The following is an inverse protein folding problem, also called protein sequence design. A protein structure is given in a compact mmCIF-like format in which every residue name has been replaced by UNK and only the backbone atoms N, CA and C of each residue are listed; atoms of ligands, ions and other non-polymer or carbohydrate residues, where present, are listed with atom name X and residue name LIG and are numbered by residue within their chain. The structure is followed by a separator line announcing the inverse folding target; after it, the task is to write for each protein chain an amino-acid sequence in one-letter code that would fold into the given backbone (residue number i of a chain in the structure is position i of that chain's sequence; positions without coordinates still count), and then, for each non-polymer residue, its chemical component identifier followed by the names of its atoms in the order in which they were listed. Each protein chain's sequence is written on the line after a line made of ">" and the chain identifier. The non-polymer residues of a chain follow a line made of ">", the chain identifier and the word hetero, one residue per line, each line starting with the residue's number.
data_IF_583314377373
#
_entry.id   IF_583314377373
#
_cell.length_a   1.000
_cell.length_b   1.000
_cell.length_c   1.000
_cell.angle_alpha   90.00
_cell.angle_beta   90.00
_cell.angle_gamma   90.00
#
_symmetry.space_group_name_H-M   'P 1'
#
loop_
_entity.id
_entity.type
_entity.pdbx_description
1 polymer ?
#
# COMPACT_ATOMS: atom_id res chain seq x y z
N UNK A 1 26.09 -17.40 -23.43
CA UNK A 1 25.11 -17.00 -22.33
C UNK A 1 26.20 -17.24 -21.09
N UNK A 2 26.49 -15.87 -20.70
CA UNK A 2 27.28 -16.34 -19.45
C UNK A 2 26.68 -16.13 -18.49
N UNK A 3 26.67 -17.26 -17.44
CA UNK A 3 26.61 -17.70 -16.15
C UNK A 3 27.31 -16.53 -15.41
N UNK A 4 26.70 -15.37 -15.02
CA UNK A 4 27.39 -14.59 -14.14
C UNK A 4 27.76 -15.01 -12.85
N UNK A 5 28.56 -16.00 -12.24
CA UNK A 5 29.11 -16.77 -10.99
C UNK A 5 29.39 -15.50 -9.88
N UNK A 6 27.88 -15.24 -9.52
CA UNK A 6 28.08 -14.19 -8.19
C UNK A 6 28.63 -14.72 -7.07
N UNK A 7 29.67 -15.45 -7.15
CA UNK A 7 30.30 -15.85 -6.66
C UNK A 7 32.00 -15.37 -6.48
N UNK A 8 32.50 -15.17 -7.30
CA UNK A 8 33.66 -14.21 -8.01
C UNK A 8 33.40 -12.89 -8.44
N UNK A 9 33.23 -12.28 -7.68
CA UNK A 9 32.85 -10.53 -8.27
C UNK A 9 34.05 -9.80 -6.93
N UNK A 10 34.56 -9.37 -7.31
CA UNK A 10 35.54 -8.59 -6.26
C UNK A 10 34.37 -7.10 -5.93
N UNK A 11 34.60 -7.54 -4.58
CA UNK A 11 33.77 -6.21 -4.07
C UNK A 11 34.24 -4.98 -4.54
N UNK A 12 35.09 -4.47 -4.74
CA UNK A 12 35.55 -3.24 -5.15
C UNK A 12 35.01 -2.65 -6.49
N UNK A 13 34.45 -4.02 -7.52
CA UNK A 13 34.15 -3.53 -8.44
C UNK A 13 32.73 -3.99 -9.00
N UNK A 14 31.85 -4.36 -7.34
CA UNK A 14 30.92 -4.42 -7.66
C UNK A 14 29.39 -3.10 -7.10
N UNK A 15 28.68 -3.33 -7.99
CA UNK A 15 27.56 -2.51 -7.58
C UNK A 15 26.28 -2.74 -7.48
N UNK A 16 26.14 -2.43 -6.00
CA UNK A 16 24.60 -2.88 -5.15
C UNK A 16 23.53 -2.42 -5.48
N UNK A 17 22.42 -3.11 -6.00
CA UNK A 17 21.26 -2.85 -6.82
C UNK A 17 20.28 -2.68 -5.06
N UNK A 18 19.42 -1.77 -5.11
CA UNK A 18 18.53 -2.24 -3.68
C UNK A 18 17.48 -1.90 -4.37
N UNK A 19 16.38 -2.54 -4.42
CA UNK A 19 14.87 -1.89 -4.25
C UNK A 19 14.08 -2.32 -3.45
N UNK A 20 13.26 -1.52 -3.05
CA UNK A 20 11.87 -1.44 -2.12
C UNK A 20 10.72 -1.45 -2.67
N UNK A 21 9.64 -1.88 -2.03
CA UNK A 21 8.23 -1.49 -2.23
C UNK A 21 6.89 -2.62 -1.75
N UNK A 22 5.87 -2.29 -2.22
CA UNK A 22 4.62 -3.52 -2.18
C UNK A 22 5.38 -4.60 -2.56
N UNK A 23 5.00 -6.04 -1.64
CA UNK A 23 5.58 -7.22 -1.48
C UNK A 23 4.75 -8.01 -2.62
N UNK A 24 3.75 -7.74 -3.06
CA UNK A 24 3.17 -8.33 -4.52
C UNK A 24 3.86 -7.85 -5.81
N UNK A 25 4.43 -6.72 -5.79
CA UNK A 25 5.61 -5.73 -6.97
C UNK A 25 6.76 -6.79 -6.92
N UNK A 26 7.32 -6.59 -5.83
CA UNK A 26 8.97 -6.72 -5.83
C UNK A 26 9.04 -7.96 -5.78
N UNK A 27 8.23 -8.80 -5.30
CA UNK A 27 8.45 -9.97 -5.26
C UNK A 27 8.31 -11.03 -7.10
N UNK A 28 7.48 -10.11 -7.61
CA UNK A 28 6.91 -10.45 -9.21
C UNK A 28 8.84 -10.24 -9.81
N UNK A 29 9.83 -9.31 -9.28
CA UNK A 29 11.03 -9.65 -9.98
C UNK A 29 12.44 -10.24 -9.61
N UNK A 30 11.90 -10.64 -8.56
CA UNK A 30 12.90 -12.01 -7.92
C UNK A 30 12.97 -13.00 -8.62
N UNK A 31 14.26 -14.08 -8.83
CA UNK A 31 14.57 -14.92 -9.21
C UNK A 31 14.93 -15.68 -8.01
N UNK A 32 15.38 -15.57 -7.28
CA UNK A 32 16.15 -16.24 -5.98
C UNK A 32 15.55 -15.42 -4.94
N UNK A 33 15.97 -16.05 -3.44
CA UNK A 33 15.61 -15.38 -2.16
C UNK A 33 17.10 -15.82 -0.78
N UNK A 34 17.24 -15.16 0.00
CA UNK A 34 18.12 -15.28 0.61
C UNK A 34 17.46 -15.74 1.64
N UNK A 35 18.34 -16.86 2.42
CA UNK A 35 17.55 -17.60 3.51
C UNK A 35 18.75 -16.72 5.01
N UNK A 36 18.21 -17.23 6.02
CA UNK A 36 18.27 -16.41 7.39
C UNK A 36 19.91 -16.68 7.84
N UNK A 37 20.39 -18.17 7.07
CA UNK A 37 21.32 -18.14 7.38
C UNK A 37 22.45 -18.07 5.99
N UNK A 38 21.97 -17.36 5.07
CA UNK A 38 23.00 -16.54 4.62
C UNK A 38 22.41 -17.14 2.74
N UNK A 39 22.43 -18.61 2.62
CA UNK A 39 22.14 -19.21 1.73
C UNK A 39 21.05 -18.56 -0.02
N UNK A 40 21.29 -18.73 -0.97
CA UNK A 40 20.42 -18.31 -1.86
C UNK A 40 19.84 -18.97 -2.85
N UNK A 41 18.94 -19.51 -2.67
CA UNK A 41 17.91 -20.37 -3.17
C UNK A 41 16.87 -19.85 -4.14
N UNK A 42 16.32 -20.32 -5.32
CA UNK A 42 15.74 -20.23 -6.15
C UNK A 42 14.25 -20.08 -4.98
N UNK A 43 13.60 -18.82 -5.74
CA UNK A 43 12.31 -18.38 -5.72
C UNK A 43 11.20 -18.98 -6.06
N UNK A 44 10.98 -19.84 -5.95
CA UNK A 44 9.53 -20.94 -6.02
C UNK A 44 8.32 -20.52 -5.79
N UNK A 45 7.59 -21.15 -6.62
CA UNK A 45 6.30 -20.58 -6.64
C UNK A 45 5.42 -20.65 -5.11
N UNK A 46 5.85 -21.84 -4.61
CA UNK A 46 5.37 -22.20 -2.87
C UNK A 46 5.93 -20.98 -2.37
N UNK A 47 7.41 -20.92 -2.24
CA UNK A 47 8.21 -20.12 -1.27
C UNK A 47 7.02 -18.44 -1.64
N UNK A 48 7.03 -18.31 -2.99
CA UNK A 48 5.84 -16.86 -2.92
C UNK A 48 5.03 -16.81 -2.80
N UNK A 49 4.11 -17.63 -2.22
CA UNK A 49 2.72 -17.76 -1.51
C UNK A 49 3.27 -17.86 -0.17
N UNK A 50 4.52 -18.23 0.54
CA UNK A 50 4.53 -18.05 1.89
C UNK A 50 4.59 -17.17 2.04
N UNK A 51 5.43 -15.78 1.58
CA UNK A 51 6.18 -14.85 1.96
C UNK A 51 4.82 -14.04 1.42
N UNK A 52 4.05 -13.81 0.57
CA UNK A 52 2.85 -13.22 0.35
C UNK A 52 1.51 -13.54 1.30
N UNK A 53 1.33 -15.04 2.06
CA UNK A 53 0.48 -15.15 2.82
C UNK A 53 0.82 -14.74 4.50
N UNK A 54 2.14 -14.43 4.71
CA UNK A 54 3.22 -13.99 5.90
C UNK A 54 2.83 -12.16 5.54
N UNK A 55 2.67 -11.65 4.59
CA UNK A 55 2.37 -10.56 4.28
C UNK A 55 1.08 -10.27 4.68
N UNK A 56 0.07 -10.66 4.43
CA UNK A 56 -1.26 -10.75 4.74
C UNK A 56 -1.49 -11.08 5.88
N UNK A 57 -1.14 -11.97 6.68
CA UNK A 57 -1.11 -11.95 8.70
C UNK A 57 -0.55 -10.97 8.58
N UNK A 58 0.52 -10.14 8.36
CA UNK A 58 0.71 -8.79 9.24
C UNK A 58 -0.18 -7.81 8.99
N UNK A 59 -0.57 -7.90 7.76
CA UNK A 59 -1.47 -6.63 7.15
C UNK A 59 -2.27 -6.86 7.72
N UNK A 60 -3.03 -7.96 8.29
CA UNK A 60 -4.16 -7.91 9.27
C UNK A 60 -4.06 -7.51 10.72
N UNK A 61 -2.73 -7.40 11.10
CA UNK A 61 -2.32 -6.63 12.30
C UNK A 61 -2.11 -5.13 12.43
N UNK A 62 -2.36 -4.82 11.04
CA UNK A 62 -2.45 -3.49 10.86
C UNK A 62 -1.18 -3.00 10.95
N UNK A 63 0.01 -3.78 10.42
CA UNK A 63 1.08 -3.51 10.10
C UNK A 63 1.32 -3.10 8.55
N UNK A 64 2.29 -1.67 8.17
CA UNK A 64 3.00 -1.49 6.85
C UNK A 64 3.51 -2.59 6.60
N UNK A 65 3.28 -3.25 5.32
CA UNK A 65 4.99 -4.07 4.97
C UNK A 65 5.38 -3.67 3.65
N UNK A 66 7.10 -3.45 4.24
CA UNK A 66 7.75 -3.21 2.61
C UNK A 66 8.44 -4.65 2.54
N UNK A 67 8.67 -4.78 1.21
CA UNK A 67 9.70 -6.03 0.61
C UNK A 67 10.56 -5.10 0.09
N UNK A 68 12.46 -6.26 0.70
CA UNK A 68 13.19 -5.21 -0.52
C UNK A 68 13.87 -6.68 -0.88
N UNK A 69 14.82 -6.20 -2.27
CA UNK A 69 15.39 -7.40 -2.66
C UNK A 69 16.90 -6.47 -3.16
N UNK A 70 17.57 -7.12 -3.65
CA UNK A 70 19.23 -7.04 -4.22
C UNK A 70 19.09 -7.15 -5.48
N UNK A 71 20.39 -6.89 -6.36
CA UNK A 71 21.26 -7.50 -6.98
C UNK A 71 22.47 -6.71 -7.44
N UNK A 72 23.04 -8.06 -7.04
CA UNK A 72 24.78 -7.44 -7.42
C UNK A 72 24.78 -6.93 -9.14
N UNK A 73 25.66 -6.66 -9.44
CA UNK A 73 25.97 -6.05 -11.07
C UNK A 73 27.87 -5.82 -10.67
N UNK A 74 28.66 -5.75 -11.72
CA UNK A 74 29.63 -5.60 -12.28
C UNK A 74 29.50 -3.98 -11.97
N UNK A 75 30.29 -3.37 -12.13
CA UNK A 75 30.31 -2.16 -12.37
C UNK A 75 30.93 -1.68 -13.85
N UNK A 76 31.32 -2.14 -14.78
CA UNK A 76 31.00 -2.40 -16.26
C UNK A 76 29.91 -2.80 -16.71
N UNK A 77 29.07 -3.56 -16.45
CA UNK A 77 27.59 -3.74 -16.47
C UNK A 77 26.81 -2.35 -15.67
N UNK A 78 26.79 -2.33 -14.84
CA UNK A 78 26.13 -1.00 -14.31
C UNK A 78 26.52 0.39 -14.85
N UNK A 79 27.63 0.61 -15.07
CA UNK A 79 27.70 1.90 -16.29
C UNK A 79 27.06 1.50 -17.19
N UNK A 80 26.99 0.77 -18.25
CA UNK A 80 26.33 -0.20 -19.58
C UNK A 80 25.10 0.63 -19.38
N UNK A 81 24.48 0.22 -18.65
CA UNK A 81 22.80 0.29 -17.90
C UNK A 81 22.48 2.00 -17.80
N UNK A 82 23.64 2.62 -16.90
CA UNK A 82 23.76 4.29 -16.72
C UNK A 82 23.49 4.95 -18.16
N UNK A 83 24.65 5.14 -18.83
CA UNK A 83 25.03 5.22 -20.38
C UNK A 83 22.98 4.96 -21.29
N UNK A 84 22.66 4.55 -21.03
CA UNK A 84 21.61 4.19 -21.79
C UNK A 84 20.30 4.72 -20.94
N UNK A 85 20.36 5.05 -19.78
CA UNK A 85 19.48 5.73 -19.19
C UNK A 85 19.51 7.76 -19.31
N UNK A 86 21.23 7.98 -19.59
CA UNK A 86 21.22 9.22 -19.30
C UNK A 86 20.31 9.35 -21.05
N UNK A 87 20.53 8.89 -21.88
CA UNK A 87 19.69 8.82 -23.21
C UNK A 87 18.28 9.34 -23.24
N UNK A 88 17.39 8.82 -21.95
CA UNK A 88 16.24 8.74 -21.91
C UNK A 88 15.48 10.00 -20.78
N UNK A 89 16.00 10.86 -20.62
CA UNK A 89 15.81 11.49 -19.20
C UNK A 89 14.74 12.93 -19.64
N UNK A 90 13.78 12.77 -20.76
CA UNK A 90 12.74 13.40 -21.57
C UNK A 90 11.34 13.07 -21.13
N UNK A 91 11.03 11.95 -20.39
CA UNK A 91 9.58 11.55 -19.57
C UNK A 91 9.88 11.54 -18.40
N UNK A 92 8.65 12.49 -17.54
CA UNK A 92 8.30 13.11 -16.54
C UNK A 92 7.26 12.15 -15.85
N UNK A 93 7.43 10.61 -16.32
CA UNK A 93 6.30 9.63 -16.30
C UNK A 93 7.07 8.32 -15.51
N UNK A 94 6.87 8.03 -14.87
CA UNK A 94 7.49 6.67 -14.04
C UNK A 94 6.72 5.83 -14.46
N UNK A 95 6.88 5.02 -15.43
CA UNK A 95 6.42 4.06 -16.42
C UNK A 95 6.24 2.63 -14.75
N UNK A 96 5.81 2.05 -14.93
CA UNK A 96 5.74 1.05 -13.77
C UNK A 96 5.88 -0.05 -14.24
N UNK A 97 6.64 -0.39 -15.61
CA UNK A 97 7.30 -1.55 -16.31
C UNK A 97 8.79 -0.76 -17.01
N UNK A 98 8.90 0.24 -16.47
CA UNK A 98 10.40 1.03 -16.83
C UNK A 98 11.34 1.66 -15.32
N UNK A 99 11.85 0.03 -14.64
CA UNK A 99 12.58 1.16 -13.09
C UNK A 99 13.88 1.99 -14.05
N UNK A 100 13.62 3.17 -14.96
CA UNK A 100 14.64 3.89 -15.07
C UNK A 100 16.19 3.35 -15.95
N UNK A 101 15.62 2.03 -16.57
CA UNK A 101 17.19 1.72 -16.73
C UNK A 101 17.55 0.74 -15.99
N UNK A 102 17.22 0.41 -14.74
CA UNK A 102 17.71 -0.64 -14.13
C UNK A 102 17.64 -2.02 -14.32
N UNK A 103 17.65 -2.85 -14.21
CA UNK A 103 17.01 -4.33 -14.75
C UNK A 103 15.96 -4.88 -13.87
N UNK A 104 14.73 -5.24 -15.01
CA UNK A 104 13.53 -5.65 -14.33
C UNK A 104 13.15 -6.70 -13.56
N UNK A 105 14.29 -7.68 -13.39
CA UNK A 105 14.08 -8.92 -13.04
C UNK A 105 15.50 -9.72 -12.45
N UNK A 106 15.49 -10.88 -11.96
CA UNK A 106 16.94 -11.12 -11.48
C UNK A 106 17.46 -10.69 -10.78
N UNK A 107 16.26 -10.42 -9.73
CA UNK A 107 16.72 -10.07 -8.14
C UNK A 107 16.68 -11.17 -7.12
N UNK A 108 17.53 -10.74 -5.53
CA UNK A 108 17.27 -11.90 -5.15
C UNK A 108 16.49 -11.13 -3.31
N UNK A 109 15.08 -12.01 -3.36
CA UNK A 109 14.48 -10.93 -1.84
C UNK A 109 15.12 -11.51 -0.76
N UNK A 110 15.08 -10.10 -0.37
CA UNK A 110 15.91 -10.26 1.27
C UNK A 110 15.15 -10.32 2.43
N UNK A 111 13.72 -9.88 2.62
CA UNK A 111 12.72 -10.33 3.53
C UNK A 111 11.12 -8.96 3.61
N UNK A 112 10.77 -9.39 4.66
CA UNK A 112 9.51 -8.35 4.57
C UNK A 112 10.13 -7.75 6.00
N UNK A 113 9.97 -5.85 5.77
CA UNK A 113 9.79 -5.24 6.88
C UNK A 113 8.28 -4.83 7.27
N UNK A 114 8.04 -5.01 8.08
CA UNK A 114 7.05 -4.17 8.94
C UNK A 114 7.12 -3.20 9.79
N UNK A 115 6.80 -2.15 9.76
CA UNK A 115 6.37 -0.88 10.19
C UNK A 115 4.72 -0.77 10.69
N UNK A 116 5.10 -0.15 12.05
CA UNK A 116 3.77 -0.19 13.02
C UNK A 116 3.59 1.55 12.80
N UNK A 117 2.71 1.54 12.12
CA UNK A 117 2.12 3.07 12.81
C UNK A 117 1.08 3.26 13.97
N UNK A 118 1.16 3.65 15.05
CA UNK A 118 0.48 3.57 15.82
C UNK A 118 -0.72 4.73 15.89
N UNK A 119 -1.51 4.30 15.84
CA UNK A 119 -2.81 5.20 16.26
C UNK A 119 -2.60 6.16 17.17
N UNK A 120 -3.52 7.52 16.61
CA UNK A 120 -3.38 8.31 17.86
C UNK A 120 -4.69 8.24 19.10
N UNK A 121 -4.34 7.83 20.04
CA UNK A 121 -4.65 6.81 20.96
C UNK A 121 -6.33 7.76 21.55
N UNK A 122 -6.54 8.81 20.87
CA UNK A 122 -8.09 9.35 21.20
C UNK A 122 -8.73 8.96 19.98
N UNK A 123 -7.99 8.53 18.72
CA UNK A 123 -9.39 8.34 17.57
C UNK A 123 -10.32 7.49 17.58
N UNK A 124 -10.05 6.38 18.15
CA UNK A 124 -11.50 5.40 18.53
C UNK A 124 -12.78 6.25 19.39
N UNK A 125 -12.25 7.17 20.47
CA UNK A 125 -13.11 7.99 21.46
C UNK A 125 -13.85 9.15 20.25
N UNK A 126 -12.82 9.65 19.46
CA UNK A 126 -13.04 10.57 19.00
C UNK A 126 -14.14 10.38 17.53
N UNK A 127 -14.01 9.07 17.03
CA UNK A 127 -15.07 8.61 15.83
C UNK A 127 -15.87 8.12 16.79
N UNK A 128 -16.36 7.96 17.61
CA UNK A 128 -17.67 7.26 18.45
C UNK A 128 -18.02 8.87 18.90
N UNK A 129 -17.78 9.89 19.05
CA UNK A 129 -18.23 11.15 19.37
C UNK A 129 -19.09 11.94 18.31
N UNK A 130 -18.22 11.74 16.91
CA UNK A 130 -18.76 12.30 15.65
C UNK A 130 -19.95 11.11 14.98
N UNK A 131 -19.89 10.08 15.46
CA UNK A 131 -21.06 9.26 15.40
C UNK A 131 -22.22 9.08 16.11
N UNK A 132 -22.01 10.16 17.15
CA UNK A 132 -22.92 10.47 17.92
C UNK A 132 -23.64 11.27 17.99
N UNK A 133 -23.02 12.23 17.15
CA UNK A 133 -23.22 13.32 16.73
C UNK A 133 -24.26 13.06 15.04
N UNK A 134 -23.94 11.81 14.77
CA UNK A 134 -24.77 10.93 12.79
C UNK A 134 -23.80 12.19 12.28
N UNK A 135 -22.31 12.20 12.25
CA UNK A 135 -21.98 12.44 11.16
C UNK A 135 -21.29 11.15 10.76
N UNK A 136 -21.46 11.01 9.15
CA UNK A 136 -20.19 9.97 8.45
C UNK A 136 -18.63 9.98 8.60
N UNK A 137 -17.90 9.34 8.77
CA UNK A 137 -16.92 9.17 9.12
C UNK A 137 -16.19 8.37 7.93
N UNK A 138 -15.24 8.84 6.76
CA UNK A 138 -14.72 7.75 6.03
C UNK A 138 -13.21 8.09 6.25
N UNK A 139 -12.37 6.83 5.82
CA UNK A 139 -11.15 6.85 5.60
C UNK A 139 -10.47 6.78 4.38
N UNK A 140 -9.56 7.71 4.61
CA UNK A 140 -8.48 7.57 3.07
C UNK A 140 -7.26 7.32 3.37
N UNK A 141 -6.72 6.47 2.21
CA UNK A 141 -5.07 5.85 2.94
C UNK A 141 -4.46 4.96 1.40
N UNK A 142 -3.76 5.15 1.37
CA UNK A 142 -2.81 4.67 0.34
C UNK A 142 -2.31 2.84 1.18
N UNK A 143 -2.58 2.59 1.83
CA UNK A 143 -2.11 1.40 2.78
C UNK A 143 -2.89 0.80 1.65
N UNK A 144 -2.19 -0.57 1.94
CA UNK A 144 -2.61 -2.55 1.82
C UNK A 144 -4.48 -2.53 1.96
N UNK A 145 -4.88 -2.90 1.71
CA UNK A 145 -6.70 -2.72 1.57
C UNK A 145 -7.07 -3.94 3.20
N UNK A 146 -6.12 -4.99 3.26
CA UNK A 146 -6.35 -5.52 4.72
C UNK A 146 -5.63 -4.75 5.98
N UNK A 147 -4.56 -3.80 5.43
CA UNK A 147 -4.11 -2.83 6.61
C UNK A 147 -5.04 -1.97 7.23
N UNK A 148 -5.66 -1.06 5.85
CA UNK A 148 -7.14 -0.31 6.09
C UNK A 148 -8.05 -0.84 6.88
N UNK A 149 -8.23 -2.40 6.59
CA UNK A 149 -9.71 -2.91 7.15
C UNK A 149 -8.74 -2.77 8.57
N UNK A 150 -7.93 -3.30 9.21
CA UNK A 150 -7.66 -3.53 10.57
C UNK A 150 -7.46 -2.50 11.07
N UNK A 151 -7.02 -1.39 10.81
CA UNK A 151 -7.16 -0.04 11.47
C UNK A 151 -8.57 0.80 11.47
N UNK A 152 -9.48 0.58 10.55
CA UNK A 152 -10.62 0.87 10.79
C UNK A 152 -11.55 0.13 11.52
N UNK A 153 -11.42 -1.30 11.80
CA UNK A 153 -11.64 -1.92 12.58
C UNK A 153 -11.18 -1.33 14.23
N UNK A 154 -9.90 -1.39 14.58
CA UNK A 154 -9.61 -0.61 15.25
C UNK A 154 -9.93 0.27 16.27
N UNK A 155 -10.23 1.67 15.16
CA UNK A 155 -10.74 2.74 15.50
C UNK A 155 -12.36 3.44 15.37
N UNK A 156 -12.73 2.21 15.31
CA UNK A 156 -14.55 2.34 15.17
C UNK A 156 -14.86 2.67 13.53
N UNK A 157 -14.55 2.60 12.78
CA UNK A 157 -14.69 2.86 11.46
C UNK A 157 -16.12 1.96 11.37
N UNK A 158 -15.20 1.16 11.53
CA UNK A 158 -16.18 -0.31 10.66
C UNK A 158 -16.16 -1.23 11.79
N UNK A 159 -17.34 -1.79 12.49
CA UNK A 159 -17.68 -2.57 13.58
C UNK A 159 -18.71 -3.29 13.15
N UNK A 160 -18.82 -4.97 13.62
CA UNK A 160 -20.26 -5.20 13.53
C UNK A 160 -21.23 -4.51 14.55
N UNK A 161 -20.39 -3.74 15.44
CA UNK A 161 -21.74 -3.34 16.81
C UNK A 161 -22.47 -1.41 15.92
N UNK A 162 -21.30 -1.21 14.94
CA UNK A 162 -21.39 0.13 14.22
C UNK A 162 -22.03 -0.22 13.34
N UNK A 163 -22.12 -1.46 12.39
CA UNK A 163 -22.85 -1.59 11.32
C UNK A 163 -24.28 -1.73 11.96
N UNK A 164 -24.16 -2.45 12.85
CA UNK A 164 -25.72 -2.73 13.34
C UNK A 164 -26.77 -1.60 14.17
N UNK A 165 -25.49 -0.40 15.21
CA UNK A 165 -26.28 0.92 15.24
C UNK A 165 -26.67 2.08 13.85
N UNK A 166 -26.04 1.69 13.02
CA UNK A 166 -26.20 2.50 11.48
C UNK A 166 -27.49 2.02 10.65
N UNK A 167 -27.59 0.72 11.00
CA UNK A 167 -28.50 0.32 10.51
C UNK A 167 -27.91 -0.48 9.12
N UNK A 168 -26.75 -1.18 9.36
CA UNK A 168 -26.04 -1.64 8.22
C UNK A 168 -26.16 -2.93 8.97
N UNK A 169 -26.04 -4.10 7.99
CA UNK A 169 -26.10 -5.48 8.61
C UNK A 169 -25.13 -5.97 7.87
N UNK A 170 -24.32 -5.75 6.47
CA UNK A 170 -23.43 -6.06 6.16
C UNK A 170 -22.93 -5.31 4.75
N UNK A 171 -21.24 -5.76 4.67
CA UNK A 171 -20.35 -4.58 3.39
C UNK A 171 -20.03 -5.56 2.45
N UNK A 172 -19.58 -4.98 1.54
CA UNK A 172 -19.09 -6.11 0.41
C UNK A 172 -18.36 -4.85 -0.35
N UNK A 173 -17.07 -5.35 -0.70
CA UNK A 173 -16.10 -4.55 -1.22
C UNK A 173 -15.78 -4.96 -2.99
N UNK A 174 -16.13 -4.27 -3.98
CA UNK A 174 -16.01 -4.97 -4.95
C UNK A 174 -15.02 -3.82 -5.98
N UNK A 175 -14.36 -4.46 -7.13
CA UNK A 175 -13.55 -3.17 -8.38
C UNK A 175 -14.97 -3.24 -9.45
N UNK A 176 -14.88 -1.68 -9.54
CA UNK A 176 -15.58 -1.33 -10.90
C UNK A 176 -14.85 -1.24 -12.12
N UNK A 177 -15.52 -1.19 -13.39
CA UNK A 177 -15.32 -1.51 -14.82
C UNK A 177 -13.79 -0.32 -14.69
N UNK A 178 -13.58 0.69 -13.99
CA UNK A 178 -12.54 1.59 -14.14
C UNK A 178 -11.12 1.23 -13.00
N UNK A 179 -11.34 0.02 -12.42
CA UNK A 179 -10.82 -0.69 -11.30
C UNK A 179 -10.60 0.07 -9.91
N UNK A 180 -11.74 0.93 -9.52
CA UNK A 180 -11.56 2.10 -8.31
C UNK A 180 -12.51 0.75 -7.70
N UNK A 181 -11.56 1.02 -5.98
CA UNK A 181 -12.49 0.11 -4.97
C UNK A 181 -13.63 0.79 -4.62
N UNK A 182 -15.04 0.24 -4.52
CA UNK A 182 -16.38 0.25 -4.67
C UNK A 182 -16.52 -0.34 -3.01
N UNK A 183 -17.18 0.61 -1.99
CA UNK A 183 -17.76 -0.06 -0.79
C UNK A 183 -19.24 0.06 -0.91
N UNK A 184 -19.72 -1.45 -0.48
CA UNK A 184 -21.23 -1.27 -0.84
C UNK A 184 -21.64 -1.74 0.46
N UNK A 185 -22.70 -0.84 0.76
CA UNK A 185 -23.52 -1.26 2.25
C UNK A 185 -25.19 -1.29 1.86
N UNK A 186 -25.14 -2.56 2.98
CA UNK A 186 -26.10 -3.80 2.71
C UNK A 186 -27.23 -2.85 4.09
N UNK A 187 -28.40 -3.13 4.02
CA UNK A 187 -29.55 -3.48 5.39
C UNK A 187 -29.98 -4.30 4.78
N UNK A 188 -30.83 -5.21 5.60
CA UNK A 188 -31.64 -6.23 5.25
C UNK A 188 -31.39 -6.80 4.01
N UNK A 189 -29.98 -6.98 3.36
CA UNK A 189 -30.23 -7.89 2.24
C UNK A 189 -30.24 -7.02 1.14
N UNK A 190 -30.79 -5.48 1.19
CA UNK A 190 -30.86 -4.71 0.40
C UNK A 190 -29.82 -3.61 -0.11
N UNK A 191 -28.76 -3.43 -1.43
CA UNK A 191 -27.95 -2.07 -0.89
C UNK A 191 -28.76 -0.88 -0.53
N UNK A 192 -27.58 -0.79 0.46
CA UNK A 192 -28.52 0.50 0.61
C UNK A 192 -27.54 2.02 0.40
N UNK A 193 -26.05 1.64 0.33
CA UNK A 193 -25.41 2.95 -0.30
C UNK A 193 -24.20 2.59 -1.02
N UNK A 194 -23.88 2.96 -2.02
CA UNK A 194 -22.34 2.78 -2.73
C UNK A 194 -21.16 3.77 -2.13
N UNK A 195 -20.26 3.89 -2.14
CA UNK A 195 -19.04 4.80 -2.29
C UNK A 195 -17.86 3.95 -3.34
N UNK A 196 -17.22 5.06 -3.81
CA UNK A 196 -15.95 5.24 -4.85
C UNK A 196 -14.61 5.33 -3.99
N UNK A 197 -13.71 4.82 -3.56
CA UNK A 197 -12.74 4.95 -3.45
C UNK A 197 -12.25 6.10 -3.83
N UNK A 198 -11.70 7.48 -3.31
CA UNK A 198 -10.84 8.63 -4.43
C UNK A 198 -12.40 10.09 -4.79
N UNK A 199 -13.40 9.02 -4.07
CA UNK A 199 -14.49 10.24 -4.44
C UNK A 199 -15.33 10.92 -3.55
N UNK A 200 -14.76 12.13 -2.83
CA UNK A 200 -15.03 13.16 -1.99
C UNK A 200 -16.78 13.30 -2.99
N UNK A 201 -17.36 12.97 -2.42
CA UNK A 201 -18.88 13.29 -2.72
C UNK A 201 -19.22 14.20 -1.67
N UNK A 202 -18.93 15.42 -1.73
CA UNK A 202 -19.31 17.07 -1.10
C UNK A 202 -20.76 16.52 -1.41
N UNK A 203 -21.31 16.27 -0.18
CA UNK A 203 -22.92 15.91 0.38
C UNK A 203 -23.52 17.38 0.14
N UNK A 204 -23.68 17.83 -0.82
CA UNK A 204 -24.13 19.30 -0.76
C UNK A 204 -25.91 19.50 -0.05
N UNK A 205 -26.38 18.58 0.45
CA UNK A 205 -27.50 18.23 1.22
C UNK A 205 -27.78 18.98 2.61
N UNK A 206 -26.64 19.67 3.00
CA UNK A 206 -26.49 19.70 4.28
C UNK A 206 -26.32 21.91 4.26
N UNK A 207 -26.28 22.17 2.83
CA UNK A 207 -25.87 23.92 3.13
C UNK A 207 -27.09 24.45 3.23
N UNK A 208 -28.05 24.48 2.98
CA UNK A 208 -29.54 25.22 3.08
C UNK A 208 -30.17 25.59 4.64
N UNK A 209 -29.34 24.41 5.65
CA UNK A 209 -29.75 25.31 7.32
C UNK A 209 -28.38 25.80 7.70
N UNK A 210 -26.93 25.43 7.32
CA UNK A 210 -25.88 25.69 8.03
C UNK A 210 -25.13 27.33 7.86
N UNK A 211 -25.96 27.68 6.43
CA UNK A 211 -25.46 29.38 6.26
C UNK A 211 -25.90 29.98 7.34
N UNK A 212 -26.85 30.09 8.01
CA UNK A 212 -26.91 31.27 9.15
C UNK A 212 -26.33 31.49 10.02
N UNK A 213 -25.22 30.72 10.90
CA UNK A 213 -24.65 30.93 12.05
C UNK A 213 -22.89 30.44 11.93
N UNK A 214 -22.15 30.49 10.98
CA UNK A 214 -21.13 30.05 10.91
C UNK A 214 -20.08 30.99 9.95
N UNK A 215 -19.65 32.26 10.80
CA UNK A 215 -18.38 33.18 9.98
C UNK A 215 -17.31 32.43 10.87
N UNK A 216 -16.40 31.40 9.71
CA UNK A 216 -15.12 30.93 10.41
C UNK A 216 -14.26 31.57 9.23
N UNK A 217 -13.67 32.68 10.03
CA UNK A 217 -12.13 32.82 9.81
C UNK A 217 -11.36 32.17 8.88
N UNK A 218 -10.90 31.87 7.96
CA UNK A 218 -9.88 31.21 7.16
C UNK A 218 -8.62 31.64 7.73
N UNK A 219 -8.12 30.89 8.82
CA UNK A 219 -6.46 31.10 9.06
C UNK A 219 -5.69 29.51 9.22
N UNK A 220 -4.74 29.61 8.35
CA UNK A 220 -3.28 28.86 8.65
C UNK A 220 -3.48 27.43 8.95
N UNK A 221 -3.09 26.87 7.68
CA UNK A 221 -3.33 25.23 7.78
C UNK A 221 -2.08 25.16 6.99
N UNK A 222 -0.94 25.90 7.01
CA UNK A 222 0.56 25.75 6.62
C UNK A 222 1.42 26.21 7.84
N UNK A 223 1.81 25.21 8.14
CA UNK A 223 3.11 25.33 8.85
C UNK A 223 3.49 23.79 9.72
N UNK A 224 4.20 22.80 9.22
CA UNK A 224 5.06 22.09 9.88
C UNK A 224 5.21 20.56 9.31
#
# INVERSE_FOLDING_TARGET
>A
MESDNLSSIDPRNTVLITMKGAPEIVILRCSTYKTNDGQILPLTTEIKEKILNQQEILSRSGYRIIAMCQQKLTQMRYDQLMQQHNERRQSRVVEIHNLNGFPQEKYCFLGLFSLFDSLRFDAPDSILRIRDARIRVAMITGDHPATARAIGEQVNIFSAEIAKRNGIDSFQMRENETKQLVFQLYRNETLFQEHIAGTITALRSASTTIQKHIKLEKQAWHRR
#
